data_IF_700362247573
#
_entry.id   IF_700362247573
#
_cell.length_a   1.000
_cell.length_b   1.000
_cell.length_c   1.000
_cell.angle_alpha   90.00
_cell.angle_beta   90.00
_cell.angle_gamma   90.00
#
_symmetry.space_group_name_H-M   'P 1'
#
loop_
_entity.id
_entity.type
_entity.pdbx_description
1 polymer ?
#
# COMPACT_ATOMS: atom_id res chain seq x y z
N UNK A 1 29.31 11.53 -22.52
CA UNK A 1 27.62 11.19 -22.11
C UNK A 1 27.63 9.54 -22.05
N UNK A 2 28.68 9.34 -21.08
CA UNK A 2 28.56 7.45 -20.48
C UNK A 2 28.42 7.34 -19.55
N UNK A 3 28.34 8.17 -18.40
CA UNK A 3 28.69 8.43 -16.80
C UNK A 3 27.23 8.81 -16.32
N UNK A 4 26.45 9.61 -16.91
CA UNK A 4 24.73 9.50 -16.19
C UNK A 4 24.60 8.25 -16.37
N UNK A 5 24.04 7.59 -17.32
CA UNK A 5 23.35 6.00 -17.40
C UNK A 5 24.04 4.98 -16.00
N UNK A 6 25.37 5.29 -15.65
CA UNK A 6 25.93 4.41 -14.83
C UNK A 6 25.41 4.43 -13.09
N UNK A 7 25.27 6.29 -12.72
CA UNK A 7 24.55 6.41 -11.85
C UNK A 7 23.18 6.15 -11.71
N UNK A 8 22.58 5.90 -12.30
CA UNK A 8 20.78 5.51 -12.40
C UNK A 8 20.56 4.27 -12.40
N UNK A 9 21.52 3.64 -13.19
CA UNK A 9 21.22 2.13 -12.84
C UNK A 9 21.63 1.61 -11.02
N UNK A 10 22.56 2.39 -10.75
CA UNK A 10 23.17 1.78 -9.16
C UNK A 10 21.93 2.62 -8.12
N UNK A 11 21.06 3.34 -8.35
CA UNK A 11 19.48 3.96 -7.45
C UNK A 11 18.72 2.82 -8.34
N UNK A 12 18.45 2.28 -8.71
CA UNK A 12 17.37 1.62 -9.29
C UNK A 12 17.59 0.14 -8.75
N UNK A 13 19.31 -0.69 -8.72
CA UNK A 13 19.15 -1.68 -7.76
C UNK A 13 18.99 -1.48 -6.60
N UNK A 14 20.07 -0.46 -5.68
CA UNK A 14 19.32 -0.68 -4.25
C UNK A 14 17.87 -0.28 -3.87
N UNK A 15 17.32 0.22 -4.99
CA UNK A 15 15.82 0.25 -4.97
C UNK A 15 14.62 -1.04 -4.78
N UNK A 16 15.53 -1.60 -5.48
CA UNK A 16 15.04 -2.94 -5.63
C UNK A 16 15.23 -3.77 -4.89
N UNK A 17 16.32 -3.98 -4.44
CA UNK A 17 17.10 -4.67 -3.04
C UNK A 17 16.31 -4.50 -1.46
N UNK A 18 15.62 -3.22 -1.53
CA UNK A 18 14.77 -3.06 -0.62
C UNK A 18 13.53 -3.44 -0.72
N UNK A 19 12.88 -3.69 -1.77
CA UNK A 19 11.70 -4.05 -2.37
C UNK A 19 11.52 -5.26 -1.92
N UNK A 20 12.76 -6.15 -2.49
CA UNK A 20 12.54 -7.63 -2.40
C UNK A 20 12.38 -8.22 -1.03
N UNK A 21 12.53 -7.82 -0.05
CA UNK A 21 12.60 -7.81 1.12
C UNK A 21 11.11 -7.55 2.16
N UNK A 22 10.41 -6.99 1.46
CA UNK A 22 8.64 -7.01 2.07
C UNK A 22 7.68 -7.32 1.25
N UNK A 23 8.26 -9.15 0.53
CA UNK A 23 6.86 -9.61 -0.07
C UNK A 23 7.19 -11.09 0.38
N UNK A 24 7.86 -11.70 1.33
CA UNK A 24 8.21 -13.18 1.73
C UNK A 24 7.14 -13.15 3.14
N UNK A 25 5.87 -13.71 2.71
CA UNK A 25 5.06 -13.86 3.72
C UNK A 25 4.63 -15.30 3.88
N UNK A 26 5.52 -16.41 3.89
CA UNK A 26 5.08 -17.68 4.57
C UNK A 26 4.79 -17.30 5.64
N UNK A 27 3.86 -18.72 6.37
CA UNK A 27 3.94 -18.42 7.78
C UNK A 27 5.01 -19.36 8.23
N UNK A 28 6.41 -18.91 7.78
CA UNK A 28 7.64 -19.99 8.96
C UNK A 28 7.07 -18.52 10.24
N UNK A 29 7.22 -19.56 11.63
CA UNK A 29 7.62 -19.07 12.28
C UNK A 29 8.54 -18.16 12.69
N UNK A 30 8.35 -16.60 12.49
CA UNK A 30 9.14 -15.23 12.16
C UNK A 30 10.05 -15.41 13.84
N UNK A 31 11.27 -15.68 13.68
CA UNK A 31 12.18 -15.50 14.58
C UNK A 31 11.41 -13.98 15.48
N UNK A 32 11.75 -13.88 16.79
CA UNK A 32 10.78 -11.69 17.20
C UNK A 32 11.85 -11.12 16.38
N UNK A 33 13.04 -11.47 16.59
CA UNK A 33 14.42 -10.48 15.76
C UNK A 33 14.32 -10.92 14.68
N UNK A 34 13.79 -11.26 13.98
CA UNK A 34 13.06 -11.41 12.34
C UNK A 34 12.09 -10.02 11.95
N UNK A 35 11.29 -10.12 13.21
CA UNK A 35 9.53 -9.15 13.37
C UNK A 35 10.12 -7.39 13.94
N UNK A 36 11.29 -7.83 14.50
CA UNK A 36 12.13 -6.68 15.54
C UNK A 36 12.55 -5.65 13.85
N UNK A 37 13.18 -6.61 13.32
CA UNK A 37 14.11 -6.07 12.25
C UNK A 37 13.14 -5.83 11.20
N UNK A 38 11.64 -6.12 10.43
CA UNK A 38 10.87 -5.83 9.63
C UNK A 38 9.62 -4.73 10.03
N UNK A 39 9.90 -4.61 11.15
CA UNK A 39 8.92 -3.46 12.24
C UNK A 39 10.05 -2.12 11.59
N UNK A 40 11.35 -2.23 12.16
CA UNK A 40 12.10 -0.84 12.08
C UNK A 40 11.92 -0.23 10.29
N UNK A 41 12.40 -1.66 9.59
CA UNK A 41 12.47 -1.44 8.78
C UNK A 41 10.80 -0.35 7.29
N UNK A 42 10.03 -0.78 8.19
CA UNK A 42 8.53 -0.32 7.70
C UNK A 42 8.70 1.33 8.55
N UNK A 43 9.28 1.26 9.41
CA UNK A 43 8.76 2.05 10.51
C UNK A 43 9.55 2.99 9.90
N UNK A 44 11.06 3.23 9.38
CA UNK A 44 12.22 4.05 8.66
C UNK A 44 11.51 4.65 7.17
N UNK A 45 11.06 3.22 6.37
CA UNK A 45 10.34 3.73 5.42
C UNK A 45 9.03 4.78 5.69
N UNK A 46 8.15 4.59 6.56
CA UNK A 46 6.96 5.42 6.48
C UNK A 46 7.21 6.69 6.72
N UNK A 47 8.70 7.08 7.73
CA UNK A 47 9.06 8.44 7.59
C UNK A 47 9.82 9.15 6.72
N UNK A 48 10.31 8.17 5.96
CA UNK A 48 10.79 8.46 4.70
C UNK A 48 9.70 8.94 3.61
N UNK A 49 8.91 8.51 3.68
CA UNK A 49 7.85 8.14 2.78
C UNK A 49 6.56 9.47 3.00
N UNK A 50 6.47 9.84 4.35
CA UNK A 50 5.93 11.09 5.37
C UNK A 50 6.65 12.46 5.03
N UNK A 51 8.43 11.84 4.83
CA UNK A 51 8.79 13.63 4.68
C UNK A 51 8.74 14.09 3.17
N UNK A 52 8.41 12.75 2.38
CA UNK A 52 8.73 13.22 0.94
C UNK A 52 7.26 13.97 0.88
N UNK A 53 6.46 13.85 1.35
CA UNK A 53 5.02 13.83 1.09
C UNK A 53 4.76 15.43 1.68
N UNK A 54 5.67 15.58 2.75
CA UNK A 54 5.58 16.63 3.19
C UNK A 54 6.01 17.81 2.54
N UNK A 55 7.36 17.16 1.95
CA UNK A 55 7.69 18.51 0.82
C UNK A 55 6.89 18.83 -0.03
N UNK A 56 6.39 18.05 -0.85
CA UNK A 56 5.07 17.76 -2.03
C UNK A 56 4.38 18.95 -1.29
N UNK A 57 3.43 18.82 -0.32
CA UNK A 57 2.83 19.48 0.01
C UNK A 57 3.10 20.95 0.06
N UNK A 58 4.35 20.93 0.77
CA UNK A 58 4.58 22.61 0.84
C UNK A 58 4.59 23.31 -0.60
N UNK A 59 5.24 22.47 -1.71
CA UNK A 59 5.12 22.80 -2.96
C UNK A 59 3.62 22.90 -4.03
N UNK A 60 3.07 22.21 -3.33
CA UNK A 60 1.72 22.76 -3.79
C UNK A 60 1.04 24.01 -3.10
N UNK A 61 0.95 23.77 -1.98
CA UNK A 61 0.62 25.53 -1.58
C UNK A 61 1.18 26.40 -1.90
N UNK A 62 2.81 26.22 -2.51
CA UNK A 62 3.51 27.80 -2.94
C UNK A 62 2.99 27.74 -4.20
N UNK A 63 2.40 26.49 -4.97
CA UNK A 63 2.18 26.95 -6.27
C UNK A 63 0.28 27.32 -6.72
N UNK A 64 -0.33 26.55 -5.41
CA UNK A 64 -1.63 27.10 -5.26
C UNK A 64 -1.86 28.47 -4.58
N UNK A 65 -0.92 29.24 -3.84
CA UNK A 65 -0.72 30.51 -3.72
C UNK A 65 -0.70 31.27 -5.67
N UNK A 66 0.62 31.13 -6.02
CA UNK A 66 0.75 31.63 -7.32
C UNK A 66 -0.77 31.41 -8.05
N UNK A 67 -1.31 30.28 -8.09
CA UNK A 67 -2.20 30.13 -8.89
C UNK A 67 -3.36 31.33 -8.61
N UNK A 68 -3.64 31.78 -6.90
CA UNK A 68 -4.45 32.32 -7.09
C UNK A 68 -3.70 34.12 -6.84
N UNK A 69 -2.88 34.52 -6.90
CA UNK A 69 -2.17 35.67 -7.22
C UNK A 69 -2.38 35.83 -8.74
N UNK A 70 -2.24 35.24 -9.85
CA UNK A 70 -2.77 35.13 -11.24
C UNK A 70 -4.06 35.43 -11.34
N UNK A 71 -4.65 34.66 -10.96
CA UNK A 71 -6.20 34.90 -10.93
C UNK A 71 -6.83 36.36 -10.72
N UNK A 72 -6.12 36.59 -9.44
CA UNK A 72 -6.57 38.64 -9.18
C UNK A 72 -5.85 39.50 -9.98
N UNK A 73 -4.91 38.92 -10.31
CA UNK A 73 -3.91 39.82 -11.33
C UNK A 73 -4.87 40.19 -12.43
N UNK A 74 -5.22 39.21 -13.19
CA UNK A 74 -6.10 38.43 -14.43
C UNK A 74 -7.75 39.09 -14.59
N UNK A 75 -8.23 38.91 -12.95
CA UNK A 75 -9.33 40.04 -12.76
C UNK A 75 -9.08 41.41 -12.77
N UNK A 76 -8.11 41.94 -12.78
CA UNK A 76 -7.69 43.61 -13.17
C UNK A 76 -7.84 43.38 -14.37
N UNK A 77 -7.04 42.92 -15.36
CA UNK A 77 -6.72 42.97 -16.70
C UNK A 77 -6.33 41.85 -17.49
N UNK A 78 -7.16 41.53 -18.33
CA UNK A 78 -6.36 40.57 -19.10
C UNK A 78 -5.15 40.83 -20.21
N UNK A 79 -4.54 39.57 -19.18
CA UNK A 79 -3.20 39.40 -19.92
C UNK A 79 -2.60 38.20 -20.90
N UNK A 80 -2.10 38.06 -22.05
CA UNK A 80 -2.32 36.64 -22.53
C UNK A 80 -0.49 35.82 -21.89
N UNK A 81 0.31 36.65 -21.02
CA UNK A 81 1.54 35.87 -20.47
C UNK A 81 1.02 35.74 -19.14
N UNK A 82 -0.05 36.37 -18.78
CA UNK A 82 -0.68 35.90 -17.32
C UNK A 82 -1.75 34.92 -17.44
N UNK A 83 -2.79 34.10 -18.35
CA UNK A 83 -3.43 33.12 -18.80
C UNK A 83 -1.98 32.05 -18.62
N UNK A 84 -1.28 32.35 -19.57
CA UNK A 84 0.09 31.22 -19.97
C UNK A 84 0.33 30.73 -18.66
N UNK A 85 0.37 31.87 -17.61
CA UNK A 85 1.36 31.02 -16.59
C UNK A 85 0.21 30.68 -15.79
N UNK A 86 -0.61 31.21 -15.20
CA UNK A 86 -1.67 30.42 -14.71
C UNK A 86 -2.00 29.15 -15.33
N UNK A 87 -1.96 28.89 -16.14
CA UNK A 87 -2.45 27.49 -17.07
C UNK A 87 -0.91 26.39 -16.94
N UNK A 88 -0.02 26.79 -16.66
CA UNK A 88 0.86 26.10 -16.23
C UNK A 88 1.48 25.80 -14.99
N UNK A 89 0.94 27.40 -13.81
CA UNK A 89 0.79 26.41 -12.63
C UNK A 89 -0.55 25.62 -12.05
N UNK A 90 -2.08 25.50 -12.83
CA UNK A 90 -2.56 24.51 -12.60
C UNK A 90 -2.30 23.52 -13.04
N UNK A 91 -1.26 23.28 -14.33
CA UNK A 91 -0.70 21.60 -14.80
C UNK A 91 -0.11 21.14 -13.82
N UNK A 92 0.87 21.76 -12.89
CA UNK A 92 1.65 21.74 -11.94
C UNK A 92 1.22 21.35 -10.83
N UNK A 93 0.04 22.24 -10.67
CA UNK A 93 -0.56 21.44 -9.04
C UNK A 93 -1.36 20.49 -9.52
N UNK A 94 -2.06 20.32 -10.49
CA UNK A 94 -2.63 18.81 -10.81
C UNK A 94 -1.17 17.62 -10.72
N UNK A 95 -0.18 18.07 -11.45
CA UNK A 95 0.80 17.03 -10.89
C UNK A 95 1.41 16.78 -9.65
N UNK A 96 1.30 18.05 -9.01
CA UNK A 96 1.75 17.42 -7.34
C UNK A 96 0.69 16.98 -6.99
N UNK A 97 -0.56 16.99 -7.31
CA UNK A 97 -1.69 16.59 -6.22
C UNK A 97 -1.80 15.34 -6.52
N UNK A 98 -1.05 14.78 -7.50
CA UNK A 98 -1.53 13.07 -8.43
C UNK A 98 -0.22 12.30 -7.70
N UNK A 99 1.04 12.93 -7.53
CA UNK A 99 1.87 12.74 -6.45
C UNK A 99 1.42 12.36 -5.01
N UNK A 100 0.85 13.70 -4.61
CA UNK A 100 0.66 13.47 -2.99
C UNK A 100 -0.18 12.25 -3.03
N UNK A 101 -1.60 12.23 -4.00
CA UNK A 101 -1.87 11.20 -3.87
C UNK A 101 -1.60 9.70 -3.63
N UNK A 102 -0.69 9.35 -4.56
CA UNK A 102 0.64 7.86 -4.66
C UNK A 102 1.38 8.32 -3.59
N UNK A 103 1.36 9.20 -2.97
CA UNK A 103 2.58 9.39 -1.72
C UNK A 103 1.46 8.34 -0.26
N UNK A 104 0.25 9.13 -0.53
CA UNK A 104 -1.10 9.05 0.42
C UNK A 104 -1.15 7.19 0.37
N UNK A 105 -1.61 6.65 -0.87
CA UNK A 105 -1.75 5.14 -0.92
C UNK A 105 -0.32 4.72 -0.52
N UNK A 106 0.86 4.88 -1.21
CA UNK A 106 1.92 4.55 -0.13
C UNK A 106 1.97 4.00 1.28
N UNK A 107 1.62 5.60 2.14
CA UNK A 107 1.72 5.98 3.44
C UNK A 107 1.15 4.65 3.81
N UNK A 108 -0.27 4.63 3.13
CA UNK A 108 -1.74 3.58 3.93
C UNK A 108 -1.08 2.54 3.66
N UNK A 109 -0.66 1.98 2.84
CA UNK A 109 -0.30 0.63 2.34
C UNK A 109 1.28 0.45 3.28
N UNK A 110 2.03 1.32 4.08
CA UNK A 110 3.18 0.81 4.79
C UNK A 110 2.27 0.65 6.44
N UNK A 111 1.16 1.29 6.32
CA UNK A 111 0.59 1.63 7.38
C UNK A 111 -0.32 -0.13 7.78
N UNK A 112 -0.62 -0.33 7.02
CA UNK A 112 -1.06 -1.57 7.01
C UNK A 112 -0.42 -2.54 7.26
N UNK A 113 0.68 -2.56 6.30
CA UNK A 113 1.86 -3.79 6.61
C UNK A 113 1.98 -3.83 8.26
N UNK A 114 2.32 -2.76 8.78
CA UNK A 114 2.92 -2.67 10.53
C UNK A 114 1.94 -2.72 11.22
N UNK A 115 0.68 -2.67 10.91
CA UNK A 115 -0.59 -3.33 11.95
C UNK A 115 -0.57 -5.03 11.81
N UNK A 116 -0.57 -5.37 10.60
CA UNK A 116 0.13 -6.96 10.39
C UNK A 116 1.44 -7.71 11.45
N UNK A 117 2.48 -6.79 11.24
CA UNK A 117 3.52 -6.88 11.66
C UNK A 117 3.68 -6.92 13.37
N UNK A 118 2.78 -5.85 13.61
CA UNK A 118 2.40 -5.76 15.27
C UNK A 118 1.52 -6.83 15.74
N UNK A 119 0.71 -7.26 14.78
CA UNK A 119 -0.85 -8.49 15.06
C UNK A 119 0.44 -9.34 15.23
N UNK A 120 1.18 -10.11 14.32
CA UNK A 120 1.84 -11.24 14.76
C UNK A 120 2.87 -10.71 15.41
N UNK A 121 3.69 -9.93 15.81
CA UNK A 121 4.84 -9.75 16.97
C UNK A 121 4.01 -10.09 18.40
N UNK A 122 2.82 -9.68 18.63
CA UNK A 122 2.08 -9.49 19.39
C UNK A 122 1.50 -11.27 19.98
N UNK A 123 0.83 -11.37 18.95
CA UNK A 123 0.90 -12.94 18.87
C UNK A 123 2.30 -13.91 19.31
N UNK A 124 3.20 -13.91 18.49
CA UNK A 124 4.29 -14.69 18.89
C UNK A 124 4.65 -14.28 20.22
N UNK A 125 4.88 -13.40 20.55
CA UNK A 125 5.25 -12.83 22.12
C UNK A 125 4.35 -13.45 23.06
N UNK A 126 2.99 -13.66 22.69
CA UNK A 126 1.86 -14.31 23.91
C UNK A 126 2.51 -15.34 23.56
N UNK A 127 2.69 -16.52 22.67
CA UNK A 127 3.06 -17.85 22.54
C UNK A 127 4.41 -18.35 23.40
N UNK A 128 5.50 -17.35 23.04
CA UNK A 128 7.00 -17.33 23.72
C UNK A 128 6.23 -16.82 25.42
N UNK A 129 6.04 -15.98 26.24
CA UNK A 129 5.12 -16.27 27.32
C UNK A 129 4.56 -16.93 27.65
N UNK A 130 3.72 -17.72 26.79
CA UNK A 130 3.26 -19.09 27.05
C UNK A 130 4.16 -20.03 27.25
N UNK A 131 5.08 -20.30 26.39
CA UNK A 131 6.27 -21.26 26.69
C UNK A 131 7.16 -21.35 28.12
N UNK A 132 7.17 -20.40 28.67
CA UNK A 132 8.21 -19.61 29.04
C UNK A 132 7.72 -19.90 30.87
N UNK A 133 5.95 -19.43 30.89
CA UNK A 133 5.41 -19.52 31.85
C UNK A 133 4.95 -21.36 32.46
N UNK A 134 4.46 -21.85 30.88
CA UNK A 134 4.36 -23.71 31.13
C UNK A 134 5.97 -24.24 31.51
N UNK A 135 6.97 -24.11 31.55
CA UNK A 135 7.97 -24.65 31.87
C UNK A 135 8.33 -23.97 33.21
N UNK A 136 8.27 -22.93 33.59
CA UNK A 136 8.34 -22.88 34.83
C UNK A 136 7.16 -23.42 35.91
N UNK A 137 5.96 -24.37 35.43
CA UNK A 137 5.29 -24.80 36.65
C UNK A 137 5.90 -26.26 37.11
N UNK A 138 7.06 -26.29 37.00
CA UNK A 138 7.86 -27.44 37.75
C UNK A 138 8.18 -26.85 39.22
N UNK A 139 8.23 -27.97 40.01
CA UNK A 139 8.28 -27.75 41.87
C UNK A 139 8.74 -26.70 41.84
N UNK A 140 10.11 -26.28 41.12
CA UNK A 140 10.52 -24.59 41.59
C UNK A 140 10.71 -23.68 40.47
N UNK A 141 10.34 -22.71 40.84
CA UNK A 141 9.94 -21.37 40.24
C UNK A 141 11.21 -21.28 39.17
N UNK A 142 11.01 -21.20 38.09
CA UNK A 142 12.40 -20.84 37.64
C UNK A 142 12.61 -19.12 37.36
N UNK A 143 13.22 -18.54 38.31
CA UNK A 143 13.34 -17.14 38.26
C UNK A 143 13.68 -16.37 37.02
N UNK A 144 14.11 -16.71 36.29
CA UNK A 144 15.27 -16.60 35.09
C UNK A 144 13.72 -16.32 34.08
N UNK A 145 12.99 -17.73 33.94
CA UNK A 145 11.87 -17.72 33.17
C UNK A 145 10.73 -16.44 33.30
N UNK A 146 10.73 -16.45 34.67
CA UNK A 146 9.74 -15.53 35.26
C UNK A 146 10.00 -13.92 34.97
N UNK A 147 11.46 -13.44 35.20
CA UNK A 147 11.76 -12.14 34.55
C UNK A 147 12.18 -12.32 32.80
N UNK A 148 11.96 -13.02 32.30
CA UNK A 148 12.11 -13.50 31.05
C UNK A 148 10.25 -13.05 30.27
N UNK A 149 9.56 -13.81 30.92
CA UNK A 149 8.15 -13.38 30.68
C UNK A 149 7.50 -12.16 31.12
N UNK A 150 8.14 -11.47 32.23
CA UNK A 150 7.40 -9.90 32.52
C UNK A 150 8.34 -8.92 31.64
N UNK A 151 9.68 -9.31 31.15
CA UNK A 151 9.86 -8.14 29.80
C UNK A 151 9.72 -8.13 28.62
N UNK A 152 9.26 -9.56 28.23
CA UNK A 152 8.17 -10.02 27.04
C UNK A 152 6.59 -9.48 26.98
N UNK A 153 6.28 -9.48 28.44
CA UNK A 153 5.14 -8.62 28.55
C UNK A 153 5.08 -7.31 28.32
N UNK A 154 6.58 -6.71 29.10
CA UNK A 154 6.37 -5.25 28.76
C UNK A 154 6.70 -4.85 27.28
N UNK A 155 7.41 -5.57 26.62
CA UNK A 155 7.53 -5.49 24.91
C UNK A 155 6.13 -5.72 24.50
N UNK A 156 5.24 -6.66 24.59
CA UNK A 156 4.12 -7.07 24.46
C UNK A 156 3.35 -5.47 24.50
N UNK A 157 3.15 -4.69 25.54
CA UNK A 157 2.08 -3.62 25.54
C UNK A 157 2.75 -2.16 24.92
N UNK A 158 3.89 -2.23 24.82
CA UNK A 158 4.71 -1.51 23.91
C UNK A 158 4.07 -1.30 22.48
N UNK A 159 4.04 -2.61 21.58
CA UNK A 159 3.71 -3.13 20.66
C UNK A 159 2.27 -2.82 20.80
N UNK A 160 1.24 -3.40 21.30
CA UNK A 160 -0.15 -3.26 21.33
C UNK A 160 -0.18 -1.55 21.65
N UNK A 161 0.22 -0.49 22.15
CA UNK A 161 0.35 0.66 22.27
C UNK A 161 0.04 1.34 20.68
N UNK A 162 1.30 0.83 20.14
CA UNK A 162 1.70 1.35 18.83
C UNK A 162 0.86 0.80 17.57
N UNK A 163 0.44 -0.58 17.56
CA UNK A 163 -0.80 -0.47 16.96
C UNK A 163 -2.20 0.19 17.02
N UNK A 164 -2.65 0.41 18.32
CA UNK A 164 -3.11 1.28 18.52
C UNK A 164 -3.41 2.36 18.17
N UNK A 165 -2.02 3.39 17.66
CA UNK A 165 -2.17 4.36 17.93
C UNK A 165 -1.93 4.61 16.27
N UNK A 166 -1.47 3.52 15.31
CA UNK A 166 -1.52 3.55 13.65
C UNK A 166 -3.08 3.83 13.63
N UNK A 167 -3.52 5.35 13.04
CA UNK A 167 -4.40 5.55 12.07
C UNK A 167 -4.47 5.31 10.87
N UNK A 168 -5.11 4.27 10.15
CA UNK A 168 -5.29 4.29 9.03
C UNK A 168 -6.41 5.81 8.07
N UNK A 169 -5.98 6.38 7.49
CA UNK A 169 -6.64 7.34 6.98
C UNK A 169 -7.32 6.86 5.85
N UNK A 170 -8.88 6.46 6.38
CA UNK A 170 -9.92 5.78 5.70
C UNK A 170 -10.05 6.85 4.83
N UNK A 171 -10.23 6.94 3.27
CA UNK A 171 -9.99 7.10 2.13
C UNK A 171 -10.89 8.17 2.24
N UNK A 172 -10.34 9.94 1.73
CA UNK A 172 -11.04 10.79 1.48
C UNK A 172 -12.68 11.19 1.49
N UNK A 173 -12.89 10.33 0.76
CA UNK A 173 -14.44 9.82 0.41
C UNK A 173 -15.31 9.70 0.93
N UNK A 174 -14.58 8.62 2.35
CA UNK A 174 -15.64 8.09 3.17
C UNK A 174 -15.64 9.55 4.25
N UNK A 175 -15.08 10.95 4.29
CA UNK A 175 -15.50 11.52 5.01
C UNK A 175 -16.20 12.58 4.22
N UNK A 176 -16.61 12.53 2.79
CA UNK A 176 -17.30 13.54 2.40
C UNK A 176 -19.18 13.08 3.33
N UNK A 177 -19.98 13.76 3.95
CA UNK A 177 -20.97 13.76 4.39
C UNK A 177 -21.87 14.79 4.38
N UNK A 178 -23.38 14.38 4.40
CA UNK A 178 -24.73 15.30 4.11
C UNK A 178 -24.39 16.22 5.98
N UNK A 179 -24.13 17.34 5.51
CA UNK A 179 -24.53 18.46 6.51
C UNK A 179 -25.90 18.76 6.54
N UNK A 180 -26.33 19.12 7.62
CA UNK A 180 -27.92 19.77 8.48
C UNK A 180 -27.85 21.13 7.03
N UNK A 181 -26.96 21.98 7.05
CA UNK A 181 -27.64 23.55 6.16
C UNK A 181 -27.02 23.10 4.48
N UNK A 182 -27.03 21.70 4.05
CA UNK A 182 -26.14 21.84 2.57
C UNK A 182 -27.49 21.81 2.09
N UNK A 183 -27.25 22.78 0.84
CA UNK A 183 -28.08 23.04 0.11
C UNK A 183 -28.32 22.23 -0.93
N UNK A 184 -29.73 22.13 -1.86
CA UNK A 184 -29.83 20.84 -2.55
C UNK A 184 -28.36 20.66 -3.74
N UNK A 185 -27.90 22.06 -4.10
CA UNK A 185 -26.25 22.09 -5.04
C UNK A 185 -25.32 21.32 -4.76
N UNK A 186 -25.42 21.86 -3.32
CA UNK A 186 -24.26 21.13 -2.59
C UNK A 186 -23.98 19.74 -2.00
N UNK A 187 -25.60 18.88 -2.02
CA UNK A 187 -25.79 17.98 -1.89
C UNK A 187 -25.71 17.33 -3.14
N UNK A 188 -25.68 17.70 -4.22
CA UNK A 188 -25.40 17.32 -6.05
C UNK A 188 -23.73 17.51 -5.97
N UNK A 189 -23.35 18.53 -5.82
CA UNK A 189 -21.94 18.55 -5.76
C UNK A 189 -21.47 17.87 -5.09
N UNK A 190 -21.39 17.45 -4.37
CA UNK A 190 -20.64 16.10 -3.14
C UNK A 190 -21.13 15.12 -4.26
N UNK A 191 -22.18 14.71 -4.54
CA UNK A 191 -22.69 13.81 -4.79
C UNK A 191 -22.19 13.17 -6.42
N UNK A 192 -21.81 13.87 -7.06
CA UNK A 192 -21.10 13.97 -8.34
C UNK A 192 -19.59 14.30 -8.35
N UNK A 193 -18.88 14.44 -7.10
CA UNK A 193 -17.69 13.81 -6.35
C UNK A 193 -17.66 12.39 -6.22
N UNK A 194 -18.45 11.75 -5.58
CA UNK A 194 -18.49 10.20 -4.95
C UNK A 194 -18.92 9.49 -6.18
N UNK A 195 -19.61 9.91 -7.61
CA UNK A 195 -19.70 9.64 -8.86
C UNK A 195 -18.71 9.43 -9.56
N UNK A 196 -17.65 10.83 -9.85
CA UNK A 196 -16.40 10.50 -10.24
C UNK A 196 -15.13 9.78 -9.77
N UNK A 197 -15.34 9.24 -8.17
CA UNK A 197 -14.35 8.76 -7.26
C UNK A 197 -14.89 7.36 -7.86
N UNK A 198 -15.96 7.00 -7.62
CA UNK A 198 -16.57 5.66 -8.22
C UNK A 198 -16.18 5.29 -9.48
N UNK A 199 -16.72 6.03 -10.85
CA UNK A 199 -15.80 5.45 -12.14
C UNK A 199 -14.36 5.37 -12.01
N UNK A 200 -13.58 6.63 -11.40
CA UNK A 200 -12.25 5.96 -10.79
C UNK A 200 -11.91 4.69 -10.42
N UNK A 201 -12.27 4.68 -9.17
CA UNK A 201 -11.90 3.58 -9.00
C UNK A 201 -12.98 1.80 -9.95
N UNK A 202 -13.65 1.72 -10.58
CA UNK A 202 -13.68 1.12 -11.12
C UNK A 202 -12.65 1.05 -12.31
N UNK A 203 -12.33 2.23 -13.30
CA UNK A 203 -11.28 1.69 -13.56
C UNK A 203 -10.28 1.29 -13.62
N UNK A 204 -9.77 1.49 -11.64
CA UNK A 204 -8.92 0.86 -11.05
C UNK A 204 -8.53 -0.78 -11.11
N UNK A 205 -10.19 -1.23 -10.85
CA UNK A 205 -10.45 -2.49 -10.74
C UNK A 205 -10.13 -3.47 -11.98
N UNK A 206 -10.77 -2.63 -13.06
CA UNK A 206 -10.77 -3.12 -14.42
C UNK A 206 -8.94 -3.76 -15.09
N UNK A 207 -8.20 -2.69 -14.49
CA UNK A 207 -6.76 -2.21 -14.77
C UNK A 207 -6.48 -3.66 -14.00
N UNK A 208 -6.55 -3.37 -12.64
CA UNK A 208 -5.95 -4.37 -11.65
C UNK A 208 -6.35 -5.74 -12.06
N UNK A 209 -7.59 -6.10 -12.86
CA UNK A 209 -8.42 -7.73 -13.23
C UNK A 209 -7.54 -8.27 -14.34
N UNK A 210 -7.59 -6.91 -15.24
CA UNK A 210 -6.45 -6.93 -16.57
C UNK A 210 -5.10 -7.59 -16.73
N UNK A 211 -4.33 -7.00 -15.36
CA UNK A 211 -3.51 -7.32 -14.92
C UNK A 211 -2.84 -8.62 -14.20
N UNK A 212 -3.98 -9.04 -12.93
CA UNK A 212 -4.62 -10.44 -12.52
C UNK A 212 -4.14 -11.59 -13.80
N UNK A 213 -5.17 -11.74 -15.25
CA UNK A 213 -5.32 -12.27 -16.26
C UNK A 213 -3.90 -12.52 -16.86
N UNK A 214 -3.05 -11.18 -17.08
CA UNK A 214 -1.49 -11.65 -17.84
C UNK A 214 -0.60 -12.62 -16.42
N UNK A 215 -0.73 -12.05 -15.62
CA UNK A 215 0.34 -12.91 -14.37
C UNK A 215 -0.32 -14.22 -13.97
N UNK A 216 -1.43 -14.52 -14.37
CA UNK A 216 -1.91 -16.11 -13.97
C UNK A 216 -1.65 -16.55 -15.65
N UNK A 217 -1.90 -15.99 -16.93
CA UNK A 217 -1.08 -16.60 -18.00
C UNK A 217 0.67 -16.68 -18.11
N UNK A 218 1.23 -15.74 -17.20
CA UNK A 218 2.65 -15.77 -16.90
C UNK A 218 3.12 -16.65 -16.70
N UNK A 219 2.28 -16.96 -14.99
CA UNK A 219 2.54 -17.92 -14.43
C UNK A 219 1.98 -19.84 -14.67
N UNK A 220 0.82 -19.66 -15.46
CA UNK A 220 0.94 -20.81 -16.02
C UNK A 220 2.36 -21.53 -17.23
N UNK A 221 2.48 -20.32 -18.04
CA UNK A 221 3.67 -20.48 -19.01
C UNK A 221 5.34 -21.00 -18.37
N UNK A 222 5.56 -20.31 -17.04
CA UNK A 222 6.51 -20.91 -16.18
C UNK A 222 6.43 -21.60 -15.63
N UNK A 223 5.14 -22.30 -15.30
CA UNK A 223 4.83 -23.77 -14.90
C UNK A 223 4.92 -24.69 -16.06
N UNK A 224 4.56 -24.47 -17.26
CA UNK A 224 4.73 -24.92 -18.49
C UNK A 224 6.23 -25.52 -18.65
N UNK A 225 7.28 -24.46 -18.63
CA UNK A 225 8.61 -24.56 -18.57
C UNK A 225 9.04 -25.05 -17.40
N UNK A 226 8.93 -25.29 -16.14
CA UNK A 226 9.52 -25.92 -15.43
C UNK A 226 9.19 -27.12 -15.54
N UNK A 227 8.01 -27.80 -15.47
CA UNK A 227 7.99 -29.31 -16.15
C UNK A 227 8.39 -29.71 -17.30
N UNK A 228 8.48 -28.84 -18.23
CA UNK A 228 9.54 -29.38 -19.51
C UNK A 228 10.99 -29.52 -19.25
N UNK A 229 11.45 -28.63 -17.85
CA UNK A 229 13.12 -28.97 -17.72
C UNK A 229 12.71 -29.88 -16.36
N UNK A 230 11.94 -30.04 -15.49
CA UNK A 230 12.11 -31.81 -14.96
C UNK A 230 11.39 -32.75 -15.50
N UNK A 231 11.38 -32.60 -16.53
CA UNK A 231 10.97 -33.99 -17.45
C UNK A 231 12.38 -34.18 -18.32
N UNK A 232 12.95 -33.14 -18.84
CA UNK A 232 14.60 -33.37 -19.31
C UNK A 232 15.52 -33.76 -18.46
N UNK A 233 15.23 -33.25 -17.60
CA UNK A 233 16.37 -33.42 -15.69
C UNK A 233 16.51 -34.70 -15.32
N UNK A 234 15.17 -35.40 -16.12
CA UNK A 234 14.65 -37.12 -15.47
C UNK A 234 15.09 -37.66 -16.52
N UNK A 235 15.41 -37.23 -18.31
CA UNK A 235 15.74 -37.67 -19.40
C UNK A 235 17.48 -37.89 -20.02
N UNK A 236 17.86 -36.47 -18.82
CA UNK A 236 19.82 -36.35 -19.08
C UNK A 236 19.99 -36.95 -18.02
N UNK A 237 19.64 -37.20 -16.92
CA UNK A 237 20.71 -37.86 -15.51
C UNK A 237 20.41 -39.38 -15.83
N UNK A 238 19.96 -39.94 -16.65
CA UNK A 238 20.35 -41.35 -17.45
C UNK A 238 21.76 -40.87 -18.55
N UNK A 239 22.01 -39.98 -18.97
CA UNK A 239 23.37 -40.21 -20.11
C UNK A 239 24.07 -39.47 -19.43
N UNK A 240 24.65 -38.09 -18.78
CA UNK A 240 25.35 -37.17 -18.58
C UNK A 240 24.94 -36.53 -17.45
N UNK A 241 25.64 -36.32 -15.99
CA UNK A 241 25.12 -35.61 -14.52
C UNK A 241 25.61 -34.32 -15.10
N UNK A 242 25.56 -33.77 -15.62
CA UNK A 242 25.64 -31.70 -16.23
C UNK A 242 24.13 -32.02 -16.06
N UNK A 243 23.35 -31.24 -14.83
CA UNK A 243 21.94 -30.82 -15.55
C UNK A 243 22.00 -29.28 -14.29
N UNK A 244 21.54 -28.20 -15.35
CA UNK A 244 21.58 -27.16 -14.97
C UNK A 244 20.83 -26.75 -13.82
N UNK A 245 20.70 -27.23 -12.19
CA UNK A 245 20.21 -27.23 -11.29
C UNK A 245 19.87 -25.38 -11.19
N UNK A 246 20.78 -24.53 -11.16
CA UNK A 246 20.34 -23.29 -10.85
C UNK A 246 19.02 -22.51 -11.57
N UNK A 247 19.38 -23.00 -12.78
CA UNK A 247 18.05 -22.38 -13.76
C UNK A 247 16.90 -23.29 -13.28
N UNK A 248 17.09 -24.48 -13.04
CA UNK A 248 15.50 -24.90 -12.22
C UNK A 248 14.97 -24.30 -11.04
N UNK A 249 15.88 -23.66 -10.11
CA UNK A 249 15.69 -22.99 -8.66
C UNK A 249 15.28 -21.95 -9.18
N UNK A 250 15.96 -21.23 -10.08
CA UNK A 250 15.28 -19.84 -10.09
C UNK A 250 13.85 -19.59 -10.84
N UNK A 251 13.70 -21.05 -11.93
CA UNK A 251 12.01 -20.84 -12.20
C UNK A 251 11.28 -21.53 -11.35
N UNK A 252 11.71 -22.01 -10.21
CA UNK A 252 10.93 -22.30 -9.03
C UNK A 252 10.43 -21.40 -8.36
N UNK A 253 11.79 -19.91 -7.71
CA UNK A 253 11.63 -18.97 -6.97
C UNK A 253 10.83 -17.69 -8.08
N UNK A 254 10.72 -17.69 -9.55
CA UNK A 254 9.82 -17.60 -10.42
C UNK A 254 7.96 -17.28 -10.52
N UNK A 255 8.15 -18.87 -10.18
CA UNK A 255 6.56 -19.63 -10.14
C UNK A 255 6.02 -19.00 -8.44
N UNK A 256 6.66 -19.42 -7.52
CA UNK A 256 6.38 -18.16 -5.96
C UNK A 256 6.43 -17.13 -6.04
N UNK A 257 7.19 -16.32 -6.52
CA UNK A 257 7.20 -14.67 -6.70
C UNK A 257 5.70 -14.73 -7.74
N UNK A 258 5.59 -14.98 -8.40
CA UNK A 258 4.02 -14.95 -9.31
C UNK A 258 2.82 -15.19 -8.32
N UNK A 259 2.83 -16.49 -7.72
CA UNK A 259 1.79 -16.61 -6.89
C UNK A 259 1.60 -16.05 -5.90
N UNK A 260 2.98 -14.94 -5.25
CA UNK A 260 2.29 -13.42 -4.29
C UNK A 260 1.92 -12.43 -4.96
N UNK A 261 2.56 -12.15 -5.91
CA UNK A 261 1.68 -11.14 -6.79
C UNK A 261 0.20 -11.31 -7.49
N UNK A 262 -0.13 -12.40 -7.44
CA UNK A 262 -1.47 -12.69 -7.97
C UNK A 262 -2.19 -12.71 -6.74
N UNK A 263 -1.72 -13.03 -5.53
CA UNK A 263 -2.65 -13.50 -4.10
C UNK A 263 -2.51 -11.39 -3.89
N UNK A 264 -1.45 -10.77 -3.75
CA UNK A 264 -1.54 -9.48 -3.56
C UNK A 264 -2.68 -8.97 -4.59
N UNK A 265 -2.45 -9.12 -6.10
CA UNK A 265 -3.67 -8.39 -6.60
C UNK A 265 -5.33 -8.59 -6.45
N UNK A 266 -5.27 -9.94 -5.97
CA UNK A 266 -6.80 -10.34 -5.75
C UNK A 266 -7.51 -10.00 -4.42
N UNK A 267 -6.15 -9.32 -3.66
CA UNK A 267 -6.34 -8.79 -2.39
C UNK A 267 -7.22 -7.14 -2.85
N UNK A 268 -6.12 -6.61 -3.35
CA UNK A 268 -6.36 -5.14 -4.03
C UNK A 268 -7.71 -5.10 -4.69
N UNK A 269 -8.05 -6.49 -5.65
CA UNK A 269 -8.90 -6.00 -6.38
C UNK A 269 -10.64 -6.37 -5.43
N UNK A 270 -10.65 -7.30 -4.59
CA UNK A 270 -11.77 -7.53 -3.73
C UNK A 270 -11.82 -6.32 -2.50
N UNK A 271 -10.81 -5.79 -1.49
CA UNK A 271 -11.02 -4.44 -1.12
C UNK A 271 -11.61 -3.17 -1.91
N UNK A 272 -11.07 -3.17 -3.21
CA UNK A 272 -11.61 -2.44 -4.67
C UNK A 272 -12.82 -2.50 -4.80
N UNK A 273 -13.06 -3.66 -4.97
CA UNK A 273 -14.57 -3.89 -4.74
C UNK A 273 -15.76 -3.71 -3.75
N UNK A 274 -15.61 -3.97 -2.49
CA UNK A 274 -15.47 -3.97 -1.04
C UNK A 274 -15.92 -2.48 -1.18
N UNK A 275 -14.98 -1.28 -1.57
CA UNK A 275 -14.89 0.25 -1.20
C UNK A 275 -16.03 0.69 -2.62
N UNK A 276 -16.19 0.11 -3.63
CA UNK A 276 -16.81 0.20 -4.72
C UNK A 276 -18.47 0.44 -4.35
N UNK A 277 -18.60 -1.03 -3.75
CA UNK A 277 -20.40 -1.17 -3.24
C UNK A 277 -20.30 -0.11 -2.04
N UNK A 278 -19.49 -0.09 -0.97
CA UNK A 278 -19.68 1.34 0.68
C UNK A 278 -19.79 2.27 -0.63
N UNK A 279 -19.26 3.18 -1.24
CA UNK A 279 -19.47 4.43 -2.06
C UNK A 279 -20.59 4.29 -3.17
N UNK A 280 -20.71 3.35 -3.48
CA UNK A 280 -22.86 3.43 -4.29
C UNK A 280 -23.35 3.27 -3.30
N UNK A 281 -23.59 2.73 -2.09
CA UNK A 281 -24.44 2.55 -1.29
C UNK A 281 -24.39 4.59 -0.65
N UNK A 282 -23.62 4.99 -0.56
CA UNK A 282 -23.16 6.59 0.03
C UNK A 282 -23.37 7.03 -1.20
N UNK A 283 -23.39 7.21 -2.33
CA UNK A 283 -23.96 7.69 -3.42
C UNK A 283 -26.06 7.59 -3.76
N UNK A 284 -26.33 6.73 -3.34
CA UNK A 284 -27.54 6.34 -3.08
C UNK A 284 -28.26 7.21 -2.23
N UNK A 285 -27.57 7.26 -0.96
CA UNK A 285 -27.83 8.23 0.03
C UNK A 285 -28.17 9.69 0.01
N UNK A 286 -26.98 10.23 -0.63
CA UNK A 286 -26.95 11.14 -0.98
C UNK A 286 -27.87 11.73 -1.64
N UNK A 287 -28.31 10.73 -2.90
CA UNK A 287 -29.48 10.90 -4.32
C UNK A 287 -31.34 10.73 -3.51
N UNK A 288 -30.71 10.52 -2.53
CA UNK A 288 -32.43 10.28 -2.19
C UNK A 288 -32.33 12.05 -0.57
N UNK A 289 -31.74 12.13 -0.33
CA UNK A 289 -31.13 13.23 0.72
C UNK A 289 -31.67 14.45 -0.69
N UNK A 290 -30.96 14.53 -1.28
CA UNK A 290 -31.10 15.54 -2.51
C UNK A 290 -32.41 15.32 -3.12
N UNK A 291 -33.60 14.62 -3.66
CA UNK A 291 -34.57 14.48 -4.09
C UNK A 291 -35.60 14.89 -2.92
N UNK A 292 -35.26 14.47 -1.69
CA UNK A 292 -35.48 14.87 -0.10
C UNK A 292 -36.11 16.37 0.09
N UNK A 293 -34.34 17.32 0.20
CA UNK A 293 -34.69 18.62 0.44
C UNK A 293 -35.07 19.32 -1.29
N UNK A 294 -35.11 18.86 -1.94
CA UNK A 294 -36.13 19.36 -3.56
C UNK A 294 -37.95 19.25 -3.50
N UNK A 295 -37.89 18.51 -2.42
CA UNK A 295 -39.87 18.17 -2.39
C UNK A 295 -39.95 19.17 -1.22
N UNK A 296 -38.82 19.40 -0.48
CA UNK A 296 -39.18 20.60 0.47
C UNK A 296 -38.92 22.34 0.11
N UNK A 297 -38.29 22.09 -0.64
CA UNK A 297 -38.18 23.31 -1.10
C UNK A 297 -39.30 24.12 -2.48
#
# INVERSE_FOLDING_TARGET
MKFQNKLKLLFAFSAWFVLAQCVFGNPVNKSLDSLRIAIVRQQASLDSVQQVRSTQMLKFSEVNGQINEYKIELGKQRQPLLEFRLNAALKKSRELADKISILDARVNQIKVNLQELYKQMIATLDTEIRSLLSSSNSKTPNQAALNSSQRLSKEKSGYFSRLNSIKINVSEWQNITIEANDSPQRIMMKTTLLKDKAARLERVILQDEERLRELEKDKKMQNEMLVFYLDLSRTLEDEQGIFDRDRLEELKDQSENFAREIQIIKSQISENKLNSVNLYEKISRFTQAWKKKLENY
#
